data_IF_278540834810
#
_entry.id   IF_278540834810
#
_cell.length_a   1.000
_cell.length_b   1.000
_cell.length_c   1.000
_cell.angle_alpha   90.00
_cell.angle_beta   90.00
_cell.angle_gamma   90.00
#
_symmetry.space_group_name_H-M   'P 1'
#
loop_
_entity.id
_entity.type
_entity.pdbx_description
1 polymer ?
#
# COMPACT_ATOMS: atom_id res chain seq x y z
N UNK A 1 -5.81 -14.75 -0.29
CA UNK A 1 -4.99 -13.39 -1.22
C UNK A 1 -6.30 -12.51 -0.80
N UNK A 2 -5.90 -11.23 -0.38
CA UNK A 2 -7.15 -9.94 -0.02
C UNK A 2 -7.81 -9.28 -1.26
N UNK A 3 -8.92 -9.35 -1.72
CA UNK A 3 -9.96 -8.16 -2.42
C UNK A 3 -9.04 -7.26 -2.28
N UNK A 4 -9.04 -6.56 -3.31
CA UNK A 4 -8.50 -5.32 -3.40
C UNK A 4 -9.19 -4.25 -3.03
N UNK A 5 -10.22 -3.81 -2.82
CA UNK A 5 -11.00 -2.55 -3.02
C UNK A 5 -12.62 -3.28 -2.40
N UNK A 6 -13.52 -2.26 -3.32
CA UNK A 6 -15.13 -2.42 -2.97
C UNK A 6 -15.09 -3.88 -4.41
N UNK A 7 -14.17 -4.29 -5.29
CA UNK A 7 -14.47 -5.05 -6.35
C UNK A 7 -13.63 -6.40 -5.46
N UNK A 8 -13.87 -7.57 -6.81
CA UNK A 8 -13.07 -9.04 -6.30
C UNK A 8 -11.96 -9.13 -6.84
N UNK A 9 -11.53 -8.09 -7.17
CA UNK A 9 -9.96 -8.03 -8.15
C UNK A 9 -8.86 -8.12 -7.19
N UNK A 10 -7.63 -8.78 -7.39
CA UNK A 10 -6.66 -9.17 -6.80
C UNK A 10 -5.58 -8.44 -7.26
N UNK A 11 -4.47 -7.50 -6.85
CA UNK A 11 -3.73 -6.70 -7.91
C UNK A 11 -2.21 -6.25 -7.22
N UNK A 12 -0.91 -7.36 -7.93
CA UNK A 12 0.00 -7.70 -7.20
C UNK A 12 0.63 -6.22 -6.97
N UNK A 13 1.00 -4.84 -8.04
CA UNK A 13 1.03 -4.03 -7.41
C UNK A 13 0.76 -3.35 -6.25
N UNK A 14 -0.50 -2.95 -5.66
CA UNK A 14 -1.41 -2.54 -4.69
C UNK A 14 -1.32 -3.75 -3.66
N UNK A 15 -0.78 -5.11 -3.93
CA UNK A 15 -0.60 -6.08 -2.97
C UNK A 15 0.63 -5.28 -2.00
N UNK A 16 1.21 -5.19 -3.15
CA UNK A 16 2.98 -4.69 -2.78
C UNK A 16 2.92 -3.99 -1.51
N UNK A 17 3.18 -2.48 -1.89
CA UNK A 17 3.31 -2.00 -0.52
C UNK A 17 2.18 -2.14 0.05
N UNK A 18 0.76 -2.39 0.29
CA UNK A 18 0.24 -3.00 1.21
C UNK A 18 0.26 -3.99 2.31
N UNK A 19 0.57 -4.78 1.66
CA UNK A 19 1.98 -6.15 2.30
C UNK A 19 3.08 -6.07 2.62
N UNK A 20 3.78 -4.82 2.17
CA UNK A 20 5.41 -4.18 2.60
C UNK A 20 4.99 -3.83 3.86
N UNK A 21 4.07 -2.47 3.94
CA UNK A 21 3.54 -1.71 5.26
C UNK A 21 3.34 -2.71 6.44
N UNK A 22 2.49 -3.43 5.84
CA UNK A 22 2.50 -4.55 7.06
C UNK A 22 3.35 -5.45 7.99
N UNK A 23 4.16 -6.03 6.75
CA UNK A 23 5.30 -6.40 7.24
C UNK A 23 6.43 -5.65 8.21
N UNK A 24 6.70 -3.99 7.52
CA UNK A 24 7.21 -2.53 8.02
C UNK A 24 6.58 -2.75 9.94
N UNK A 25 5.18 -2.48 10.09
CA UNK A 25 4.13 -2.14 11.47
C UNK A 25 4.89 -3.30 12.31
N UNK A 26 5.13 -4.86 11.80
CA UNK A 26 5.56 -5.70 12.51
C UNK A 26 7.29 -5.88 12.99
N UNK A 27 8.08 -4.99 11.77
CA UNK A 27 9.21 -5.04 12.43
C UNK A 27 9.61 -4.15 13.19
N UNK A 28 8.70 -3.00 12.87
CA UNK A 28 9.03 -1.74 13.80
C UNK A 28 8.05 -1.50 14.69
N UNK A 29 7.25 -2.33 15.46
CA UNK A 29 6.49 -2.08 16.28
C UNK A 29 5.34 -3.57 16.61
N UNK A 30 6.48 -4.56 16.52
CA UNK A 30 6.47 -5.74 16.70
C UNK A 30 5.54 -5.87 18.17
N UNK A 31 6.71 -5.70 19.12
CA UNK A 31 6.74 -6.10 20.40
C UNK A 31 5.70 -5.07 21.21
N UNK A 32 4.75 -4.22 20.45
CA UNK A 32 3.41 -3.66 20.79
C UNK A 32 2.55 -4.59 20.61
N UNK A 33 2.66 -5.08 19.16
CA UNK A 33 1.77 -5.62 18.82
C UNK A 33 1.25 -7.01 18.83
N UNK A 34 2.20 -7.90 19.06
CA UNK A 34 2.13 -9.19 18.84
C UNK A 34 0.89 -9.71 19.69
N UNK A 35 0.92 -8.83 20.86
CA UNK A 35 -0.69 -9.81 21.16
C UNK A 35 -2.16 -9.24 20.72
N UNK A 36 -1.92 -8.59 19.54
CA UNK A 36 -3.03 -8.50 18.90
C UNK A 36 -4.32 -9.63 18.59
N UNK A 37 -5.50 -9.79 19.06
CA UNK A 37 -6.21 -10.82 18.45
C UNK A 37 -7.03 -10.42 17.48
N UNK A 38 -7.69 -10.97 16.45
CA UNK A 38 -7.83 -10.70 15.56
C UNK A 38 -9.29 -11.35 14.97
N UNK A 39 -9.25 -11.91 15.69
CA UNK A 39 -10.46 -13.65 16.00
C UNK A 39 -10.28 -14.68 14.79
N UNK A 40 -9.41 -14.56 13.98
CA UNK A 40 -9.10 -14.78 12.69
C UNK A 40 -9.14 -16.28 12.88
N UNK A 41 -9.67 -17.21 11.75
CA UNK A 41 -9.42 -18.85 12.12
C UNK A 41 -8.01 -19.16 12.43
N UNK A 42 -6.87 -18.32 12.61
CA UNK A 42 -5.72 -18.94 12.61
C UNK A 42 -5.35 -18.12 14.23
N UNK A 43 -5.96 -17.72 14.87
CA UNK A 43 -5.81 -17.12 16.16
C UNK A 43 -5.33 -18.07 17.61
N UNK A 44 -5.50 -19.67 17.17
CA UNK A 44 -5.39 -20.49 17.65
C UNK A 44 -4.08 -20.73 17.41
N UNK A 45 -3.24 -20.45 16.67
CA UNK A 45 -1.47 -21.03 16.86
C UNK A 45 -0.60 -20.16 17.31
N UNK A 46 0.44 -20.04 16.90
CA UNK A 46 1.71 -19.60 17.92
C UNK A 46 2.08 -18.84 17.00
N UNK A 47 1.88 -17.93 15.91
CA UNK A 47 1.94 -16.64 14.88
C UNK A 47 1.01 -15.87 15.25
N UNK A 48 1.95 -14.44 15.83
CA UNK A 48 0.84 -13.79 15.91
C UNK A 48 0.13 -13.41 14.60
N UNK A 49 -1.54 -13.09 15.04
CA UNK A 49 -2.57 -12.69 14.33
C UNK A 49 -2.38 -11.64 12.62
N UNK A 50 -1.51 -10.93 13.05
CA UNK A 50 -0.83 -9.97 11.94
C UNK A 50 -0.70 -10.47 11.08
N UNK A 51 0.45 -11.38 11.30
CA UNK A 51 1.43 -12.56 10.20
C UNK A 51 0.61 -13.10 10.15
N UNK A 52 -0.49 -14.05 10.45
CA UNK A 52 -1.31 -14.81 9.82
C UNK A 52 -2.11 -14.12 8.92
N UNK A 53 -2.82 -12.92 9.32
CA UNK A 53 -3.65 -12.01 8.06
C UNK A 53 -2.19 -11.45 6.85
N UNK A 54 -1.52 -11.27 7.47
CA UNK A 54 -0.42 -11.22 6.04
C UNK A 54 0.08 -12.13 5.59
N UNK A 55 0.05 -13.46 6.17
CA UNK A 55 0.34 -14.56 5.11
C UNK A 55 -0.75 -15.03 4.08
N UNK A 56 -1.67 -14.73 4.18
CA UNK A 56 -3.00 -14.85 3.43
C UNK A 56 -2.79 -14.40 2.44
N UNK A 57 -2.35 -13.23 2.54
CA UNK A 57 -1.82 -12.41 1.18
C UNK A 57 -1.04 -13.09 0.47
N UNK A 58 0.33 -13.23 1.12
CA UNK A 58 1.43 -13.82 0.36
C UNK A 58 1.31 -15.02 -0.56
N UNK A 59 0.56 -15.83 0.39
CA UNK A 59 -0.02 -17.27 0.23
C UNK A 59 -0.38 -17.03 -1.41
N UNK A 60 -1.37 -16.07 -1.63
CA UNK A 60 -1.98 -15.93 -2.93
C UNK A 60 -0.55 -14.98 -3.86
N UNK A 61 0.45 -14.05 -3.24
CA UNK A 61 0.84 -13.49 -4.19
C UNK A 61 2.15 -14.81 -4.29
N UNK A 62 2.51 -15.91 -3.57
CA UNK A 62 3.07 -16.88 -4.41
C UNK A 62 2.77 -17.31 -5.42
N UNK A 63 1.41 -17.78 -5.27
CA UNK A 63 0.67 -18.45 -7.03
C UNK A 63 0.73 -17.51 -8.08
N UNK A 64 1.32 -16.31 -8.31
CA UNK A 64 1.30 -14.93 -9.03
C UNK A 64 2.21 -15.82 -9.65
N UNK A 65 3.37 -16.03 -9.12
CA UNK A 65 4.91 -16.41 -10.11
C UNK A 65 5.03 -17.48 -10.64
N UNK A 66 5.44 -17.07 -11.64
CA UNK A 66 5.64 -17.89 -12.67
C UNK A 66 7.05 -18.58 -12.75
N UNK A 67 7.24 -20.02 -13.22
CA UNK A 67 8.52 -20.73 -13.15
C UNK A 67 9.68 -20.40 -13.78
N UNK A 68 9.55 -19.04 -14.89
CA UNK A 68 10.86 -17.97 -14.94
C UNK A 68 11.23 -16.74 -13.95
N UNK A 69 10.27 -16.86 -13.05
CA UNK A 69 10.40 -16.13 -11.92
C UNK A 69 9.39 -14.81 -11.68
N UNK A 70 8.86 -14.46 -12.91
CA UNK A 70 8.22 -13.28 -13.01
C UNK A 70 6.86 -13.46 -12.67
N UNK A 71 6.28 -11.95 -12.52
CA UNK A 71 4.94 -12.19 -11.19
C UNK A 71 3.86 -11.79 -12.22
N UNK A 72 2.67 -12.51 -12.73
CA UNK A 72 1.52 -12.16 -13.41
C UNK A 72 1.07 -10.38 -12.56
N UNK A 73 0.56 -10.02 -13.06
CA UNK A 73 0.19 -8.55 -13.18
C UNK A 73 -1.12 -8.50 -11.89
N UNK A 74 -2.11 -9.38 -12.27
CA UNK A 74 -3.32 -9.03 -11.33
C UNK A 74 -4.24 -10.61 -11.80
N UNK A 75 -4.82 -10.87 -10.77
CA UNK A 75 -6.00 -11.98 -10.64
C UNK A 75 -7.51 -10.97 -10.58
N UNK A 76 -8.47 -10.93 -11.87
CA UNK A 76 -9.71 -10.32 -11.52
C UNK A 76 -10.55 -11.03 -12.91
N UNK A 77 -11.57 -10.81 -12.92
CA UNK A 77 -12.60 -10.82 -14.20
C UNK A 77 -12.32 -9.76 -15.19
N UNK A 78 -12.72 -9.72 -16.72
CA UNK A 78 -12.74 -8.76 -17.74
C UNK A 78 -13.31 -7.95 -17.27
N UNK A 79 -14.40 -7.59 -16.68
CA UNK A 79 -15.81 -7.12 -16.31
C UNK A 79 -15.50 -6.64 -14.28
N UNK A 80 -15.85 -5.43 -14.01
CA UNK A 80 -16.29 -5.35 -12.57
C UNK A 80 -17.45 -6.76 -12.77
N UNK A 81 -17.67 -7.02 -10.97
CA UNK A 81 -18.67 -7.87 -10.67
C UNK A 81 -20.05 -6.92 -10.66
N UNK A 82 -20.96 -7.14 -10.90
CA UNK A 82 -22.18 -6.52 -10.09
C UNK A 82 -22.38 -6.48 -8.75
N UNK A 83 -23.29 -5.58 -8.18
CA UNK A 83 -23.60 -5.57 -6.64
C UNK A 83 -24.00 -7.14 -6.00
N UNK A 84 -23.38 -7.78 -6.47
CA UNK A 84 -23.62 -9.09 -5.33
C UNK A 84 -22.58 -9.81 -4.31
N UNK A 85 -22.91 -10.43 -3.62
CA UNK A 85 -22.14 -11.08 -2.74
C UNK A 85 -20.96 -12.09 -3.09
N UNK A 86 -20.05 -12.32 -2.55
CA UNK A 86 -18.78 -13.02 -3.71
C UNK A 86 -19.24 -14.42 -4.43
N UNK A 87 -19.51 -14.85 -3.83
CA UNK A 87 -20.46 -16.62 -3.83
C UNK A 87 -21.33 -16.48 -5.36
N UNK A 88 -22.43 -15.53 -5.30
CA UNK A 88 -23.01 -15.11 -6.29
C UNK A 88 -22.54 -14.60 -7.51
N UNK A 89 -21.22 -14.17 -7.33
CA UNK A 89 -20.28 -13.59 -8.77
C UNK A 89 -20.08 -14.69 -9.52
N UNK A 90 -20.53 -14.70 -10.67
CA UNK A 90 -20.40 -15.85 -11.93
C UNK A 90 -19.58 -15.34 -12.90
N UNK A 91 -18.74 -14.52 -13.06
CA UNK A 91 -18.10 -14.06 -13.75
C UNK A 91 -16.60 -14.77 -13.53
N UNK A 92 -15.93 -15.52 -14.95
CA UNK A 92 -14.91 -15.92 -14.77
C UNK A 92 -13.97 -14.73 -14.63
N UNK A 93 -12.76 -15.64 -13.17
CA UNK A 93 -11.67 -14.60 -12.97
C UNK A 93 -10.62 -15.09 -13.45
N UNK A 94 -9.85 -14.30 -14.20
CA UNK A 94 -8.26 -14.43 -15.06
C UNK A 94 -7.41 -14.33 -14.14
N UNK A 95 -5.98 -14.97 -14.55
CA UNK A 95 -4.46 -14.80 -14.36
C UNK A 95 -4.38 -13.45 -15.52
N UNK A 96 -4.18 -12.28 -15.22
CA UNK A 96 -3.56 -11.25 -16.55
C UNK A 96 -2.36 -10.26 -16.61
N UNK A 97 -1.96 -10.58 -17.46
CA UNK A 97 -0.50 -10.21 -17.83
C UNK A 97 -0.71 -9.21 -18.80
N UNK A 98 0.66 -8.51 -19.19
CA UNK A 98 0.89 -7.78 -20.04
C UNK A 98 0.29 -7.94 -21.37
N UNK A 99 0.07 -9.12 -22.11
CA UNK A 99 -0.57 -9.30 -23.40
C UNK A 99 0.16 -9.68 -24.32
N UNK A 100 1.47 -9.73 -24.06
CA UNK A 100 2.63 -9.84 -24.80
C UNK A 100 4.11 -10.50 -24.35
N UNK A 101 5.02 -11.48 -25.13
CA UNK A 101 5.96 -11.78 -24.48
C UNK A 101 6.56 -10.80 -23.76
N UNK A 102 7.38 -10.81 -22.58
CA UNK A 102 7.36 -12.05 -21.55
C UNK A 102 5.83 -12.47 -20.44
N UNK A 103 4.76 -11.16 -20.95
CA UNK A 103 3.29 -11.48 -20.44
C UNK A 103 3.67 -11.28 -18.80
N UNK A 104 4.81 -10.80 -17.71
CA UNK A 104 4.83 -10.60 -16.52
C UNK A 104 4.98 -9.24 -16.57
N UNK A 105 4.74 -8.44 -15.78
CA UNK A 105 5.14 -7.10 -15.70
C UNK A 105 6.32 -6.81 -14.76
N UNK A 106 7.33 -5.90 -14.66
CA UNK A 106 8.40 -5.89 -14.44
C UNK A 106 7.80 -5.10 -12.84
N UNK A 107 7.06 -4.00 -12.46
CA UNK A 107 6.69 -3.67 -11.19
C UNK A 107 6.23 -4.67 -10.66
N UNK A 108 4.89 -5.11 -11.09
CA UNK A 108 4.61 -6.57 -10.29
C UNK A 108 5.49 -7.43 -9.94
N UNK A 109 6.36 -7.78 -10.91
CA UNK A 109 7.92 -8.58 -10.59
C UNK A 109 8.36 -8.08 -8.97
N UNK A 110 9.37 -6.99 -9.25
CA UNK A 110 9.82 -6.24 -8.38
C UNK A 110 9.09 -5.95 -7.12
N UNK A 111 7.77 -5.33 -7.04
CA UNK A 111 6.93 -5.31 -5.99
C UNK A 111 6.95 -6.74 -4.87
N UNK A 112 6.41 -7.87 -5.70
CA UNK A 112 6.50 -9.48 -5.32
C UNK A 112 8.11 -9.80 -4.73
N UNK A 113 9.26 -9.44 -5.46
CA UNK A 113 10.49 -9.60 -4.78
C UNK A 113 10.71 -8.45 -3.32
N UNK A 114 10.45 -7.56 -3.52
CA UNK A 114 10.82 -7.01 -1.55
C UNK A 114 9.87 -7.04 -0.86
N UNK A 115 8.38 -7.34 -1.53
CA UNK A 115 7.33 -7.84 -0.15
C UNK A 115 8.06 -9.84 -0.02
N UNK A 116 8.12 -10.38 -0.62
CA UNK A 116 8.94 -11.69 -0.37
C UNK A 116 10.26 -11.68 0.62
N UNK A 117 11.10 -10.54 -0.14
CA UNK A 117 12.37 -10.62 0.90
C UNK A 117 11.96 -9.77 2.18
N UNK A 118 11.06 -9.47 2.67
CA UNK A 118 10.90 -8.64 3.89
C UNK A 118 10.01 -10.13 4.33
N UNK A 119 9.00 -11.10 4.37
CA UNK A 119 8.54 -12.05 4.81
C UNK A 119 9.49 -12.60 4.85
N UNK A 120 10.70 -13.09 4.09
CA UNK A 120 11.58 -13.93 4.22
C UNK A 120 12.55 -13.55 6.08
N UNK A 121 12.80 -12.25 5.94
CA UNK A 121 13.05 -11.87 7.57
C UNK A 121 12.08 -12.01 8.41
N UNK A 122 11.07 -12.07 8.43
CA UNK A 122 9.79 -11.69 9.30
C UNK A 122 9.11 -12.56 10.05
N UNK A 123 8.96 -13.77 8.79
CA UNK A 123 8.78 -15.22 9.17
C UNK A 123 10.00 -16.09 9.75
N UNK A 124 11.20 -15.63 9.53
CA UNK A 124 12.21 -16.90 9.88
C UNK A 124 11.71 -17.28 11.68
N UNK A 125 11.57 -16.82 12.64
CA UNK A 125 11.31 -17.60 13.85
C UNK A 125 10.22 -18.25 14.08
N UNK A 126 9.45 -18.38 12.95
CA UNK A 126 7.73 -18.79 13.81
C UNK A 126 7.76 -19.89 12.25
N UNK A 127 7.89 -19.30 10.94
CA UNK A 127 8.35 -20.69 10.35
C UNK A 127 9.53 -20.88 9.36
N UNK A 128 10.25 -21.46 9.44
CA UNK A 128 11.67 -21.31 8.50
C UNK A 128 11.61 -21.59 7.50
N UNK A 129 10.85 -22.92 7.49
CA UNK A 129 10.20 -23.30 5.66
C UNK A 129 9.74 -22.47 5.06
N UNK A 130 8.35 -21.60 5.43
CA UNK A 130 8.10 -20.94 5.04
C UNK A 130 8.74 -19.43 4.43
N UNK A 131 9.53 -18.66 5.16
CA UNK A 131 10.65 -17.92 5.24
C UNK A 131 11.63 -18.33 3.93
N UNK A 132 12.14 -19.68 4.15
CA UNK A 132 13.22 -20.16 2.86
C UNK A 132 12.39 -19.67 1.42
N UNK A 133 11.39 -20.61 1.60
CA UNK A 133 10.45 -19.93 0.29
C UNK A 133 10.10 -18.75 -0.47
N UNK A 134 9.73 -18.14 0.70
CA UNK A 134 9.60 -16.37 0.10
C UNK A 134 11.13 -16.10 -0.23
N UNK A 135 12.47 -16.34 0.56
CA UNK A 135 13.61 -15.86 -0.37
C UNK A 135 13.96 -16.69 -1.41
N UNK A 136 13.34 -17.29 -1.85
CA UNK A 136 13.74 -18.15 -3.14
C UNK A 136 13.04 -17.61 -4.06
N UNK A 137 11.46 -17.73 -3.61
CA UNK A 137 10.92 -16.56 -4.52
C UNK A 137 11.26 -15.41 -5.12
N UNK A 138 11.85 -14.52 -3.84
CA UNK A 138 12.00 -13.13 -3.92
C UNK A 138 13.71 -13.43 -5.15
N UNK A 139 14.35 -13.87 -4.71
CA UNK A 139 15.52 -14.17 -5.57
C UNK A 139 15.47 -15.10 -7.12
N UNK A 140 14.44 -15.32 -7.28
CA UNK A 140 13.64 -16.18 -8.13
C UNK A 140 13.33 -14.52 -9.74
N UNK A 141 12.49 -13.75 -8.77
CA UNK A 141 11.65 -12.90 -9.51
C UNK A 141 12.64 -11.61 -9.79
N UNK A 142 13.56 -11.13 -8.78
CA UNK A 142 14.82 -10.66 -9.03
C UNK A 142 15.40 -10.75 -10.19
N UNK A 143 16.03 -12.29 -10.40
CA UNK A 143 16.70 -13.05 -11.55
C UNK A 143 15.68 -12.56 -12.88
N UNK A 144 14.79 -12.23 -12.93
CA UNK A 144 13.90 -12.36 -13.93
C UNK A 144 13.86 -10.69 -14.23
N UNK A 145 13.66 -9.94 -13.27
CA UNK A 145 13.46 -8.43 -13.53
C UNK A 145 14.77 -7.86 -14.26
N UNK A 146 15.92 -8.72 -13.61
CA UNK A 146 17.61 -7.84 -13.99
C UNK A 146 17.53 -8.30 -15.72
N UNK A 147 16.56 -9.08 -16.10
CA UNK A 147 16.61 -9.81 -17.77
C UNK A 147 15.27 -8.65 -18.41
N UNK A 148 14.07 -8.09 -17.61
CA UNK A 148 13.33 -7.83 -18.18
C UNK A 148 12.75 -6.58 -16.93
N UNK A 149 13.55 -5.34 -17.43
CA UNK A 149 13.44 -4.27 -16.35
C UNK A 149 12.57 -3.63 -16.56
N UNK A 150 11.93 -3.59 -18.01
CA UNK A 150 10.86 -2.48 -17.96
C UNK A 150 9.16 -3.36 -19.33
N UNK A 151 8.87 -4.00 -18.21
CA UNK A 151 8.20 -5.04 -18.99
C UNK A 151 6.71 -3.93 -18.46
N UNK A 152 5.79 -2.94 -18.79
CA UNK A 152 5.08 -2.31 -18.19
C UNK A 152 3.52 -3.03 -18.37
N UNK A 153 3.08 -2.69 -17.58
CA UNK A 153 1.38 -3.40 -17.69
C UNK A 153 0.46 -2.14 -18.02
N UNK A 154 -0.50 -2.82 -19.25
CA UNK A 154 -1.20 -1.96 -19.57
C UNK A 154 -2.85 -2.81 -19.35
N UNK A 155 -3.58 -2.60 -19.29
CA UNK A 155 -4.94 -3.51 -19.73
C UNK A 155 -5.13 -3.91 -21.39
N UNK A 156 -5.24 -4.85 -21.28
CA UNK A 156 -6.11 -5.22 -22.79
C UNK A 156 -7.46 -4.56 -23.00
N UNK A 157 -7.69 -4.60 -24.40
CA UNK A 157 -8.85 -4.12 -24.84
C UNK A 157 -9.97 -4.51 -23.77
N UNK A 158 -10.21 -5.45 -24.17
CA UNK A 158 -11.36 -6.59 -23.87
C UNK A 158 -11.54 -6.38 -21.67
N UNK A 159 -10.44 -6.07 -21.30
CA UNK A 159 -10.21 -6.03 -19.49
C UNK A 159 -10.60 -4.66 -18.96
N UNK A 160 -11.28 -4.06 -18.50
CA UNK A 160 -11.73 -2.26 -17.52
C UNK A 160 -11.86 -2.67 -16.31
N UNK A 161 -11.65 -3.67 -15.48
CA UNK A 161 -11.10 -3.78 -14.01
C UNK A 161 -9.74 -2.90 -13.87
N UNK A 162 -9.10 -2.41 -12.06
CA UNK A 162 -8.19 -1.74 -12.01
C UNK A 162 -6.59 -2.03 -12.74
N UNK A 163 -6.38 -0.75 -13.13
CA UNK A 163 -5.04 -1.20 -14.28
C UNK A 163 -3.85 -1.13 -13.72
N UNK A 164 -4.16 -0.83 -12.32
CA UNK A 164 -2.46 -0.63 -11.47
C UNK A 164 -1.19 -0.42 -12.40
N UNK A 165 -1.21 0.06 -13.92
CA UNK A 165 0.23 0.05 -14.44
C UNK A 165 0.59 1.76 -14.31
N UNK A 166 2.17 1.35 -14.55
CA UNK A 166 2.98 2.44 -14.44
C UNK A 166 3.77 2.77 -15.36
N UNK A 167 3.78 3.72 -15.32
CA UNK A 167 5.15 3.98 -16.74
C UNK A 167 6.93 4.27 -16.42
N UNK A 168 7.08 4.04 -15.05
CA UNK A 168 8.10 3.50 -14.52
C UNK A 168 8.34 2.72 -13.64
N UNK A 169 9.13 1.19 -13.94
CA UNK A 169 9.54 0.17 -13.11
C UNK A 169 11.25 0.48 -12.16
N UNK A 170 11.31 1.63 -12.01
CA UNK A 170 12.92 2.11 -11.66
C UNK A 170 12.35 2.01 -10.12
N UNK A 171 11.89 2.12 -9.78
CA UNK A 171 11.64 2.65 -8.11
C UNK A 171 11.60 1.00 -7.60
N UNK A 172 10.27 0.60 -7.90
CA UNK A 172 9.91 -0.82 -7.91
C UNK A 172 11.12 -1.92 -7.92
N UNK A 173 12.64 -1.48 -8.43
CA UNK A 173 13.24 -2.47 -8.57
C UNK A 173 14.72 -2.32 -7.49
N UNK A 174 14.45 -0.68 -7.17
CA UNK A 174 14.98 -0.38 -6.46
C UNK A 174 14.94 -0.78 -4.78
N UNK A 175 13.47 -1.02 -4.93
CA UNK A 175 13.00 -1.54 -3.57
C UNK A 175 12.91 -2.77 -3.10
N UNK A 176 12.87 -3.50 -4.07
CA UNK A 176 13.18 -5.41 -4.40
C UNK A 176 14.73 -4.95 -4.12
N UNK A 177 15.92 -4.06 -4.62
CA UNK A 177 17.30 -4.59 -4.06
C UNK A 177 17.33 -4.25 -3.28
N UNK A 178 16.98 -3.18 -2.71
CA UNK A 178 16.99 -2.63 -1.13
C UNK A 178 16.76 -3.90 0.04
N UNK A 179 14.85 -4.67 -0.36
CA UNK A 179 14.43 -5.11 0.51
C UNK A 179 15.55 -6.49 0.50
N UNK A 180 16.27 -6.87 -0.41
CA UNK A 180 16.66 -8.42 -0.88
C UNK A 180 17.90 -8.32 0.04
N UNK A 181 18.71 -6.67 -0.41
CA UNK A 181 20.49 -6.81 0.35
C UNK A 181 20.00 -6.25 1.66
N UNK A 182 18.90 -6.32 2.27
CA UNK A 182 18.79 -6.32 3.81
C UNK A 182 18.36 -7.36 4.66
N UNK A 183 17.80 -8.74 3.35
CA UNK A 183 17.74 -9.97 3.75
C UNK A 183 18.88 -10.40 3.89
N UNK A 184 19.60 -10.45 2.65
CA UNK A 184 20.94 -11.30 2.55
C UNK A 184 21.82 -11.15 2.50
N UNK A 185 22.36 -9.72 3.14
CA UNK A 185 23.05 -8.86 2.73
C UNK A 185 24.34 -9.33 1.28
N UNK A 186 23.60 -9.41 0.24
CA UNK A 186 24.27 -10.06 -0.66
C UNK A 186 24.81 -8.65 -1.51
N UNK A 187 26.43 -9.04 -2.05
CA UNK A 187 26.88 -7.62 -2.76
C UNK A 187 26.41 -7.37 -3.97
N UNK A 188 25.60 -8.31 -4.68
CA UNK A 188 24.53 -7.88 -5.87
C UNK A 188 23.63 -6.67 -5.82
N UNK A 189 22.95 -7.06 -4.90
CA UNK A 189 21.84 -6.22 -4.21
C UNK A 189 22.28 -4.53 -3.52
N UNK A 190 23.37 -4.92 -2.91
CA UNK A 190 23.92 -3.19 -2.56
C UNK A 190 24.57 -2.61 -3.78
N UNK A 191 25.19 -3.09 -4.96
CA UNK A 191 26.00 -2.94 -6.16
C UNK A 191 24.66 -2.36 -6.44
N UNK A 192 23.71 -2.98 -7.07
CA UNK A 192 22.49 -2.29 -7.90
C UNK A 192 22.03 -0.95 -7.06
N UNK A 193 21.51 -1.02 -5.73
CA UNK A 193 21.10 0.09 -5.05
C UNK A 193 21.91 1.58 -4.94
N UNK A 194 23.08 1.19 -4.68
CA UNK A 194 24.11 2.17 -4.84
C UNK A 194 24.38 2.87 -5.72
N UNK A 195 24.06 2.05 -7.05
CA UNK A 195 24.04 2.54 -8.63
C UNK A 195 23.41 3.43 -8.87
N UNK A 196 22.08 3.62 -8.22
CA UNK A 196 20.61 4.10 -8.53
C UNK A 196 20.30 4.89 -7.50
N UNK A 197 20.50 4.56 -6.63
CA UNK A 197 19.46 5.41 -5.32
C UNK A 197 19.44 6.96 -5.45
N UNK A 198 20.72 7.14 -6.05
CA UNK A 198 20.31 8.86 -6.10
C UNK A 198 19.91 9.40 -7.24
N UNK A 199 19.35 8.95 -7.99
CA UNK A 199 18.80 9.11 -9.12
C UNK A 199 17.15 9.24 -8.70
N UNK A 200 16.96 8.54 -7.91
CA UNK A 200 15.91 8.38 -6.69
C UNK A 200 15.23 9.53 -5.79
N UNK A 201 16.53 9.71 -5.44
CA UNK A 201 16.64 10.36 -3.77
C UNK A 201 15.36 11.68 -3.55
N UNK A 202 15.17 12.31 -4.98
CA UNK A 202 14.11 13.38 -4.79
C UNK A 202 12.73 12.70 -4.49
N UNK A 203 12.23 11.72 -4.93
CA UNK A 203 10.91 10.93 -4.37
C UNK A 203 10.68 10.89 -2.62
N UNK A 204 12.29 11.09 -1.84
CA UNK A 204 11.83 12.04 -0.45
C UNK A 204 11.08 13.17 -0.64
N UNK A 205 9.70 13.35 -0.48
CA UNK A 205 9.49 14.85 -0.52
C UNK A 205 8.51 14.82 0.47
N UNK A 206 8.29 16.21 1.22
CA UNK A 206 7.10 16.95 2.16
C UNK A 206 5.87 16.30 1.64
N UNK A 207 5.40 16.63 -0.17
CA UNK A 207 4.58 16.37 -0.69
C UNK A 207 4.61 15.22 -1.55
N UNK A 208 3.14 14.70 -1.62
CA UNK A 208 2.88 13.50 -2.41
C UNK A 208 4.03 12.18 -1.68
N UNK A 209 3.77 11.48 -0.49
CA UNK A 209 4.20 10.56 0.06
C UNK A 209 4.11 9.43 -0.38
N UNK A 210 4.67 7.83 -0.04
CA UNK A 210 4.48 6.56 -0.91
C UNK A 210 2.96 6.51 -1.26
N UNK A 211 2.93 5.60 -2.42
CA UNK A 211 2.10 5.39 -3.17
C UNK A 211 2.05 3.83 -4.09
N UNK A 212 1.07 3.04 -4.46
CA UNK A 212 1.19 2.20 -5.20
C UNK A 212 2.00 2.61 -6.62
N UNK A 213 2.30 3.50 -7.65
CA UNK A 213 3.25 3.80 -8.22
C UNK A 213 4.20 4.27 -7.93
N UNK A 214 4.80 4.62 -6.39
CA UNK A 214 5.83 5.56 -6.20
C UNK A 214 5.87 4.61 -5.25
N UNK A 215 7.00 3.99 -5.15
CA UNK A 215 7.57 3.11 -3.65
C UNK A 215 9.13 3.34 -3.48
N UNK A 216 9.67 4.44 -4.64
CA UNK A 216 11.10 4.62 -4.20
C UNK A 216 11.41 5.12 -2.66
N UNK A 217 10.50 6.06 -2.01
CA UNK A 217 11.30 6.37 -0.22
C UNK A 217 11.02 4.94 0.43
N UNK A 218 10.33 4.37 -0.10
CA UNK A 218 10.31 2.81 0.69
C UNK A 218 11.98 2.19 0.18
N UNK A 219 12.48 1.91 -0.84
CA UNK A 219 13.50 1.62 -1.27
C UNK A 219 14.89 2.13 0.10
N UNK A 220 14.79 3.42 -0.31
CA UNK A 220 15.21 4.71 0.30
C UNK A 220 15.35 4.30 1.77
N UNK A 221 14.64 3.64 2.60
CA UNK A 221 14.15 4.07 4.05
C UNK A 221 14.58 2.66 4.02
N UNK A 222 14.24 1.73 3.27
CA UNK A 222 15.06 0.20 3.75
C UNK A 222 16.45 0.68 3.99
N UNK A 223 17.25 0.91 3.02
CA UNK A 223 17.81 0.93 2.81
C UNK A 223 18.97 1.65 4.65
N UNK A 224 18.40 2.47 4.60
CA UNK A 224 18.47 3.28 6.05
C UNK A 224 18.77 2.40 7.34
N UNK A 225 17.30 1.73 8.00
CA UNK A 225 16.63 0.90 8.20
C UNK A 225 17.26 -0.26 8.29
N UNK A 226 18.25 -0.71 7.30
CA UNK A 226 19.00 -2.41 7.34
C UNK A 226 20.43 -1.23 7.23
N UNK A 227 20.78 -0.27 7.79
CA UNK A 227 21.70 0.12 8.09
C UNK A 227 23.36 -0.18 6.70
N UNK A 228 22.74 0.36 5.84
CA UNK A 228 23.10 0.58 4.64
C UNK A 228 25.06 0.43 4.80
N UNK A 229 25.18 0.32 3.90
CA UNK A 229 27.24 0.54 3.72
C UNK A 229 27.74 1.38 3.33
N UNK A 230 27.23 1.98 2.35
CA UNK A 230 27.32 3.25 1.51
C UNK A 230 27.34 4.50 2.69
N UNK A 231 27.85 4.97 3.80
CA UNK A 231 27.70 5.88 4.47
C UNK A 231 27.12 7.24 3.94
N UNK A 232 27.55 7.72 2.94
CA UNK A 232 27.20 8.90 2.26
C UNK A 232 25.31 8.92 2.02
N UNK A 233 25.24 7.66 1.36
CA UNK A 233 24.26 7.35 1.02
C UNK A 233 23.21 7.51 2.12
N UNK A 234 23.51 7.00 3.08
CA UNK A 234 22.72 6.53 4.75
C UNK A 234 22.37 8.23 4.77
N UNK A 235 23.88 8.87 4.78
CA UNK A 235 23.17 10.00 5.82
C UNK A 235 22.03 11.21 4.70
N UNK A 236 22.57 10.93 3.48
CA UNK A 236 22.04 11.80 2.43
C UNK A 236 20.26 11.56 2.65
N UNK A 237 20.18 9.98 2.55
CA UNK A 237 18.69 9.61 2.42
C UNK A 237 17.96 10.19 3.92
N UNK A 238 18.80 9.75 4.84
CA UNK A 238 18.37 10.18 6.82
C UNK A 238 18.36 11.85 6.55
N UNK A 239 18.88 12.45 5.75
CA UNK A 239 18.61 14.05 6.11
C UNK A 239 17.60 14.37 5.41
N UNK A 240 17.78 13.95 3.97
CA UNK A 240 16.52 14.19 3.34
C UNK A 240 15.02 13.84 3.46
N UNK A 241 14.64 12.48 4.41
CA UNK A 241 13.83 12.25 5.18
C UNK A 241 13.42 13.10 6.42
N UNK A 242 14.42 13.55 7.53
CA UNK A 242 14.22 14.11 8.33
C UNK A 242 13.87 15.58 8.26
N UNK A 243 14.36 16.49 6.69
CA UNK A 243 14.16 17.86 6.42
C UNK A 243 12.60 17.59 5.73
N UNK A 244 11.93 16.51 4.99
CA UNK A 244 10.03 16.32 4.89
C UNK A 244 9.70 16.41 5.78
N UNK A 245 10.37 15.42 6.65
CA UNK A 245 9.30 15.35 7.86
C UNK A 245 9.06 16.81 8.81
N UNK A 246 9.82 17.47 8.87
CA UNK A 246 9.55 18.85 9.61
C UNK A 246 8.82 19.48 8.72
N UNK A 247 9.27 19.77 7.30
CA UNK A 247 8.17 20.53 6.45
C UNK A 247 6.78 19.94 6.57
N UNK A 248 6.33 19.00 6.63
CA UNK A 248 5.11 18.35 7.08
C UNK A 248 4.72 18.79 8.41
N UNK A 249 5.18 18.57 9.43
CA UNK A 249 5.17 19.08 10.83
C UNK A 249 4.67 20.53 10.48
N UNK A 250 5.67 21.67 10.01
CA UNK A 250 5.53 22.73 10.12
C UNK A 250 4.30 23.22 9.10
N UNK A 251 3.97 22.54 8.23
CA UNK A 251 2.18 22.67 7.25
C UNK A 251 1.34 22.03 7.97
N UNK A 252 1.22 20.80 9.22
CA UNK A 252 0.22 20.51 9.89
C UNK A 252 0.08 21.55 10.62
N UNK A 253 0.82 22.13 11.62
CA UNK A 253 0.85 23.31 12.49
C UNK A 253 0.23 24.36 12.57
N UNK A 254 -0.21 24.85 11.25
CA UNK A 254 -0.65 26.02 10.66
C UNK A 254 -1.55 25.49 9.90
N UNK A 255 -2.49 24.29 9.74
CA UNK A 255 -3.72 23.79 9.16
C UNK A 255 -4.91 23.89 10.27
N UNK A 256 -5.85 24.43 9.87
CA UNK A 256 -7.08 24.16 10.81
C UNK A 256 -7.35 23.67 11.52
N UNK A 257 -7.40 22.24 10.59
CA UNK A 257 -7.76 21.09 11.15
C UNK A 257 -6.72 20.14 11.05
N UNK A 258 -5.48 20.54 11.36
CA UNK A 258 -4.40 19.53 12.11
C UNK A 258 -3.92 18.40 11.28
N UNK A 259 -3.81 18.42 9.82
CA UNK A 259 -3.25 17.20 9.00
C UNK A 259 -2.53 17.53 7.97
N UNK A 260 -2.02 16.64 7.65
CA UNK A 260 -0.76 16.74 6.60
C UNK A 260 -1.00 17.11 4.76
N UNK A 261 -2.66 17.07 4.51
CA UNK A 261 -2.46 17.07 2.89
C UNK A 261 -2.48 18.50 2.95
N UNK A 262 -1.85 18.70 1.50
CA UNK A 262 -2.23 19.98 1.00
C UNK A 262 -2.95 19.91 -0.57
N UNK A 263 -3.43 20.88 -1.15
CA UNK A 263 -4.46 21.04 -1.83
C UNK A 263 -4.55 19.90 -2.87
N UNK A 264 -3.12 19.51 -3.82
CA UNK A 264 -3.42 18.57 -4.75
C UNK A 264 -3.48 17.10 -4.09
N UNK A 265 -3.74 16.66 -2.98
CA UNK A 265 -3.72 15.79 -2.28
C UNK A 265 -5.07 15.08 -1.95
N UNK A 266 -6.16 16.20 -2.76
CA UNK A 266 -7.24 15.73 -2.35
C UNK A 266 -7.86 15.15 -4.16
N UNK A 267 -7.20 13.47 -3.93
CA UNK A 267 -6.76 12.85 -5.38
C UNK A 267 -7.92 11.62 -4.97
N UNK A 268 -8.40 10.58 -5.70
CA UNK A 268 -8.62 9.09 -5.28
C UNK A 268 -7.63 8.85 -3.93
N UNK A 269 -8.35 8.43 -3.09
CA UNK A 269 -7.91 7.75 -1.92
C UNK A 269 -6.83 9.19 -1.02
N UNK A 270 -7.27 9.98 -1.45
CA UNK A 270 -6.74 11.51 -0.33
C UNK A 270 -6.80 11.12 1.43
N UNK A 271 -7.56 9.66 1.48
CA UNK A 271 -7.36 9.03 2.95
C UNK A 271 -6.35 8.77 3.62
N UNK A 272 -6.09 7.44 2.15
CA UNK A 272 -4.57 7.08 1.93
C UNK A 272 -3.33 7.67 1.76
N UNK A 273 -3.38 8.73 0.99
CA UNK A 273 -2.18 9.98 1.08
C UNK A 273 -2.36 10.47 2.66
N UNK A 274 -3.06 10.82 2.89
CA UNK A 274 -3.23 11.27 4.37
C UNK A 274 -2.26 10.07 5.83
N UNK A 275 -3.00 9.12 5.38
CA UNK A 275 -2.40 7.94 6.33
C UNK A 275 -0.80 7.71 6.26
N UNK A 276 -0.39 7.55 4.81
CA UNK A 276 0.66 7.84 4.68
C UNK A 276 1.79 9.05 4.84
N UNK A 277 1.65 9.80 4.89
CA UNK A 277 1.69 10.75 5.48
C UNK A 277 2.40 10.81 7.15
N UNK A 278 1.28 9.91 7.91
CA UNK A 278 1.21 9.86 9.09
C UNK A 278 2.77 8.21 8.96
N UNK A 279 2.74 7.32 7.93
CA UNK A 279 4.07 5.99 7.76
C UNK A 279 4.87 6.94 7.91
N UNK A 280 5.34 8.30 6.61
CA UNK A 280 6.53 8.81 6.60
C UNK A 280 7.23 9.61 8.01
N UNK A 281 6.05 10.07 8.47
CA UNK A 281 6.81 11.09 10.20
C UNK A 281 7.27 9.76 11.31
N UNK A 282 6.59 8.58 10.73
CA UNK A 282 6.46 7.40 12.04
C UNK A 282 8.32 6.81 11.44
N UNK A 283 7.73 7.15 9.95
CA UNK A 283 9.52 6.31 9.29
C UNK A 283 10.87 7.58 9.74
N UNK A 284 10.57 8.59 9.76
CA UNK A 284 11.38 9.44 10.26
C UNK A 284 11.71 9.45 11.79
N UNK A 285 10.92 9.42 12.88
CA UNK A 285 11.00 8.78 14.31
C UNK A 285 11.98 7.86 13.98
N UNK A 286 11.79 6.48 13.87
CA UNK A 286 12.52 6.05 13.88
C UNK A 286 13.87 5.84 13.29
N UNK A 287 14.37 6.76 12.41
CA UNK A 287 15.45 7.46 12.44
C UNK A 287 16.24 8.56 13.42
N UNK A 288 15.14 10.00 13.76
CA UNK A 288 15.88 10.45 14.96
C UNK A 288 14.17 10.84 15.98
N UNK A 289 14.44 10.09 16.64
CA UNK A 289 13.15 9.97 17.83
C UNK A 289 12.75 11.63 18.07
N UNK A 290 11.28 12.05 17.53
CA UNK A 290 11.49 13.60 17.68
C UNK A 290 9.68 13.35 17.62
N UNK A 291 9.17 13.75 19.85
CA UNK A 291 8.29 13.52 20.00
C UNK A 291 6.98 14.16 18.77
N UNK A 292 7.27 15.30 17.60
CA UNK A 292 6.37 16.52 17.24
C UNK A 292 5.82 14.93 15.91
N UNK A 293 7.21 14.12 15.47
CA UNK A 293 6.48 13.43 14.06
C UNK A 293 5.49 12.34 14.89
N UNK A 294 5.51 11.91 15.57
CA UNK A 294 4.60 11.35 16.27
C UNK A 294 3.32 11.52 16.68
N UNK A 295 3.07 12.94 17.41
CA UNK A 295 2.19 13.71 17.15
C UNK A 295 1.21 14.12 16.11
N UNK A 296 2.10 14.39 15.03
CA UNK A 296 1.73 15.34 13.64
C UNK A 296 1.44 13.87 13.04
N UNK A 297 1.29 12.59 13.62
CA UNK A 297 0.93 11.15 12.93
C UNK A 297 -0.44 10.87 13.50
N UNK A 298 -0.57 11.24 14.91
CA UNK A 298 -1.88 11.43 15.45
C UNK A 298 -2.78 12.20 14.96
N UNK A 299 -2.14 13.26 14.60
CA UNK A 299 -2.93 14.28 13.88
C UNK A 299 -3.75 14.17 12.50
N UNK A 300 -3.10 13.02 12.05
CA UNK A 300 -3.65 12.71 10.68
C UNK A 300 -4.73 11.75 10.87
N UNK A 301 -4.07 10.79 12.18
CA UNK A 301 -5.31 10.05 12.84
C UNK A 301 -6.53 10.68 12.91
N UNK A 302 -6.50 11.86 13.69
CA UNK A 302 -7.75 12.51 14.38
C UNK A 302 -8.48 13.26 12.71
N UNK A 303 -7.84 13.78 12.04
CA UNK A 303 -8.15 14.03 10.56
C UNK A 303 -9.33 12.90 10.01
N UNK A 304 -8.74 11.49 10.00
CA UNK A 304 -9.22 10.90 9.30
C UNK A 304 -10.38 10.08 9.81
N UNK A 305 -10.40 10.41 11.67
CA UNK A 305 -11.55 9.93 12.53
C UNK A 305 -12.84 11.06 12.76
N UNK A 306 -13.06 12.67 11.97
CA UNK A 306 -13.62 13.48 12.35
C UNK A 306 -13.26 14.22 12.31
N UNK A 307 -11.87 14.67 12.22
CA UNK A 307 -11.62 16.77 12.56
C UNK A 307 -10.93 16.94 11.05
N UNK A 308 -12.56 16.90 10.25
CA UNK A 308 -12.38 17.67 9.03
C UNK A 308 -13.49 18.34 8.84
N UNK A 309 -13.52 18.98 7.60
CA UNK A 309 -14.08 19.88 7.14
C UNK A 309 -15.80 19.20 7.09
N UNK A 310 -16.00 17.83 6.86
CA UNK A 310 -17.33 17.05 6.94
C UNK A 310 -17.71 16.88 8.34
N UNK A 311 -17.03 17.05 9.27
CA UNK A 311 -17.36 16.04 10.65
C UNK A 311 -17.64 14.60 10.10
N UNK A 312 -17.12 14.07 9.83
CA UNK A 312 -17.28 12.45 9.31
C UNK A 312 -16.47 11.48 9.67
N UNK A 313 -16.31 10.51 10.25
CA UNK A 313 -14.96 9.99 10.25
C UNK A 313 -14.94 8.98 9.05
N UNK A 314 -13.82 8.35 8.01
CA UNK A 314 -13.85 7.97 7.21
C UNK A 314 -13.40 6.58 7.36
N UNK A 315 -13.58 6.07 8.68
CA UNK A 315 -13.37 4.77 8.76
C UNK A 315 -15.13 3.98 9.12
N UNK A 316 -15.38 3.22 8.35
CA UNK A 316 -16.85 2.31 8.75
C UNK A 316 -16.88 1.56 10.48
N UNK A 317 -17.68 2.20 11.06
CA UNK A 317 -18.35 2.40 12.48
C UNK A 317 -17.36 2.55 13.48
N UNK A 318 -16.37 3.40 13.02
CA UNK A 318 -15.31 4.21 14.04
C UNK A 318 -16.37 5.41 14.26
N UNK A 319 -15.89 5.88 15.27
CA UNK A 319 -16.19 6.84 15.90
C UNK A 319 -18.08 7.79 15.86
N UNK A 320 -18.21 8.89 15.96
CA UNK A 320 -19.69 8.92 16.44
C UNK A 320 -20.92 9.63 15.43
N UNK A 321 -19.92 9.60 14.21
CA UNK A 321 -20.41 9.54 12.51
C UNK A 321 -19.75 9.36 11.43
N UNK A 322 -19.29 7.69 11.33
CA UNK A 322 -18.61 7.18 10.46
C UNK A 322 -19.61 7.45 9.37
N UNK A 323 -19.13 7.17 7.91
CA UNK A 323 -19.44 6.96 6.80
C UNK A 323 -20.65 5.84 6.39
N UNK A 324 -21.60 5.35 5.86
CA UNK A 324 -22.59 3.95 6.06
C UNK A 324 -22.20 3.61 4.55
N UNK A 325 -22.18 4.32 3.69
CA UNK A 325 -22.61 3.36 2.40
C UNK A 325 -21.13 3.20 1.16
N UNK A 326 -20.45 2.41 1.62
CA UNK A 326 -19.45 1.98 0.95
C UNK A 326 -19.58 1.77 -0.72
N UNK A 327 -18.67 1.80 -1.46
CA UNK A 327 -18.85 1.41 -2.36
C UNK A 327 -17.93 0.23 -2.63
N UNK A 328 -18.43 -1.08 -1.78
CA UNK A 328 -18.15 -2.42 -1.65
C UNK A 328 -19.15 -2.85 -1.17
N UNK A 329 -18.48 -4.15 -2.65
CA UNK A 329 -19.52 -5.16 -3.09
C UNK A 329 -20.31 -6.14 -1.69
N UNK A 330 -19.61 -6.58 -1.18
CA UNK A 330 -20.62 -7.32 0.30
C UNK A 330 -21.14 -6.49 1.23
N UNK A 331 -20.19 -4.88 1.59
CA UNK A 331 -21.75 -4.32 2.55
C UNK A 331 -22.76 -3.50 1.53
N UNK A 332 -22.62 -3.61 0.30
CA UNK A 332 -24.50 -3.51 -0.30
C UNK A 332 -25.06 -4.14 -0.76
N UNK A 333 -24.21 -5.40 -0.38
CA UNK A 333 -24.80 -7.01 -0.99
C UNK A 333 -25.65 -8.35 0.16
N UNK A 334 -24.60 -7.93 1.43
CA UNK A 334 -24.94 -8.56 2.72
C UNK A 334 -26.57 -7.58 3.08
N UNK A 335 -26.86 -8.30 4.18
CA UNK A 335 -28.33 -8.09 4.98
C UNK A 335 -27.41 -7.50 6.29
N UNK A 336 -26.38 -6.95 6.66
CA UNK A 336 -26.24 -6.71 8.06
C UNK A 336 -26.80 -5.01 8.17
N UNK A 337 -26.87 -4.58 9.24
CA UNK A 337 -27.45 -3.09 8.90
C UNK A 337 -26.73 -1.79 8.90
N UNK A 338 -25.15 -2.33 9.13
CA UNK A 338 -24.23 -1.78 9.11
C UNK A 338 -23.01 -2.34 7.75
N UNK A 339 -22.40 -1.68 7.34
CA UNK A 339 -21.19 -1.86 6.39
C UNK A 339 -20.00 -2.42 7.47
N UNK A 340 -19.25 -3.56 6.78
CA UNK A 340 -18.64 -4.18 7.23
C UNK A 340 -17.59 -3.07 7.91
N UNK A 341 -16.58 -2.83 8.97
CA UNK A 341 -16.40 -2.28 10.04
C UNK A 341 -14.82 -2.23 9.72
N UNK A 342 -14.12 -1.00 9.69
CA UNK A 342 -12.88 -0.71 9.81
C UNK A 342 -12.41 -0.34 8.25
N UNK A 343 -13.07 -0.24 7.25
CA UNK A 343 -12.83 -0.26 6.69
C UNK A 343 -12.70 1.76 6.13
N UNK A 344 -11.34 1.38 5.59
CA UNK A 344 -11.30 3.13 5.28
C UNK A 344 -11.57 3.52 3.87
N UNK A 345 -12.56 4.75 3.96
CA UNK A 345 -12.84 5.10 2.42
C UNK A 345 -11.53 5.94 2.05
N UNK A 346 -11.87 6.22 0.43
CA UNK A 346 -10.48 6.93 -0.02
C UNK A 346 -10.83 8.23 0.34
N UNK A 347 -11.99 9.38 0.41
CA UNK A 347 -11.79 10.35 1.07
C UNK A 347 -11.91 11.53 0.21
N UNK A 348 -12.16 12.85 0.62
CA UNK A 348 -12.56 13.79 -0.48
C UNK A 348 -11.34 13.87 -1.77
N UNK A 349 -12.10 13.89 -3.08
CA UNK A 349 -11.23 13.71 -4.27
C UNK A 349 -11.76 14.79 -5.23
N UNK A 350 -10.80 16.29 -5.50
CA UNK A 350 -11.29 17.59 -6.41
C UNK A 350 -11.77 16.77 -7.33
N UNK A 351 -11.84 16.42 -8.04
CA UNK A 351 -11.73 15.44 -9.34
C UNK A 351 -12.72 15.21 -10.25
N UNK A 352 -13.78 14.68 -8.91
CA UNK A 352 -15.26 14.03 -9.41
C UNK A 352 -15.34 13.07 -10.29
N UNK A 353 -14.26 11.83 -10.22
CA UNK A 353 -14.38 11.20 -11.04
C UNK A 353 -15.41 9.79 -11.22
N UNK A 354 -16.18 10.30 -11.28
CA UNK A 354 -17.57 9.23 -11.13
C UNK A 354 -18.60 10.14 -10.90
N UNK A 355 -19.82 9.14 -11.88
CA UNK A 355 -20.87 9.68 -11.99
C UNK A 355 -21.65 10.30 -11.15
N UNK A 356 -21.80 9.89 -9.78
CA UNK A 356 -22.75 10.15 -8.42
C UNK A 356 -21.51 11.27 -8.23
N UNK A 357 -20.67 12.01 -8.10
CA UNK A 357 -19.31 13.39 -7.80
C UNK A 357 -19.78 14.28 -8.61
N UNK A 358 -20.59 13.80 -9.97
CA UNK A 358 -20.56 14.33 -10.96
C UNK A 358 -21.82 15.39 -10.89
N UNK A 359 -22.61 15.17 -9.56
CA UNK A 359 -23.94 15.66 -9.36
C UNK A 359 -23.45 16.45 -8.52
N UNK A 360 -22.69 17.00 -7.85
CA UNK A 360 -22.53 17.58 -6.61
C UNK A 360 -22.00 19.43 -6.93
N UNK A 361 -21.95 20.12 -6.41
CA UNK A 361 -22.12 21.78 -6.71
C UNK A 361 -20.22 21.49 -6.68
N UNK A 362 -19.44 22.26 -7.33
CA UNK A 362 -17.68 22.54 -7.28
C UNK A 362 -17.79 23.37 -5.76
N UNK A 363 -17.75 22.30 -4.78
CA UNK A 363 -17.28 22.68 -3.46
C UNK A 363 -15.59 22.84 -3.57
N UNK A 364 -15.27 23.10 -2.18
CA UNK A 364 -13.94 23.29 -2.15
C UNK A 364 -13.06 21.98 -1.75
N UNK A 365 -12.01 21.48 -2.31
CA UNK A 365 -11.30 19.92 -2.42
C UNK A 365 -11.75 19.38 -1.17
N UNK A 366 -11.46 19.74 -0.29
CA UNK A 366 -11.88 18.96 1.70
C UNK A 366 -13.14 18.88 1.17
N UNK A 367 -14.18 19.07 0.95
CA UNK A 367 -15.63 18.79 1.15
C UNK A 367 -16.01 18.07 -0.06
N UNK A 368 -15.44 17.81 -1.10
CA UNK A 368 -15.67 17.30 -2.15
C UNK A 368 -15.50 15.86 -2.06
N UNK A 369 -16.92 15.11 -1.53
CA UNK A 369 -16.31 13.83 -1.04
C UNK A 369 -18.56 13.76 -1.49
N UNK A 370 -18.76 11.93 -1.37
CA UNK A 370 -20.47 11.69 -0.93
C UNK A 370 -20.53 10.45 -0.64
N UNK A 371 -21.16 10.52 0.90
CA UNK A 371 -21.48 8.97 1.42
C UNK A 371 -22.17 8.67 1.02
N UNK A 372 -21.76 7.95 -0.81
CA UNK A 372 -23.18 7.54 -1.44
C UNK A 372 -21.88 6.01 -2.01
N UNK A 373 -22.89 4.69 -2.24
CA UNK A 373 -22.44 4.12 -2.72
C UNK A 373 -21.49 3.87 -4.07
N UNK A 374 -22.36 4.74 -4.84
CA UNK A 374 -22.18 5.18 -6.03
C UNK A 374 -20.73 5.51 -6.44
N UNK A 375 -20.75 6.27 -5.37
CA UNK A 375 -19.32 7.15 -5.05
C UNK A 375 -17.81 6.45 -5.29
N UNK A 376 -17.48 5.98 -6.25
CA UNK A 376 -16.91 4.71 -6.05
C UNK A 376 -14.81 6.08 -6.39
N UNK A 377 -14.84 6.84 -6.52
CA UNK A 377 -13.75 8.06 -6.69
C UNK A 377 -13.47 9.05 -5.25
N UNK A 378 -14.45 8.82 -4.01
CA UNK A 378 -14.84 9.22 -3.07
C UNK A 378 -14.78 7.91 -1.86
N UNK A 379 -15.81 7.00 -2.16
CA UNK A 379 -16.10 6.35 -0.99
C UNK A 379 -16.21 4.92 -1.09
N UNK A 380 -15.01 4.59 -2.04
CA UNK A 380 -14.68 2.83 -2.18
C UNK A 380 -13.36 2.89 -1.21
N UNK A 381 -13.44 1.73 -0.42
CA UNK A 381 -12.18 1.12 0.17
C UNK A 381 -11.01 0.72 -0.13
N UNK A 382 -10.01 0.53 0.19
CA UNK A 382 -8.77 -0.40 -0.69
C UNK A 382 -7.92 -0.62 0.35
N UNK A 383 -7.22 -1.85 0.25
CA UNK A 383 -6.43 -2.41 0.75
C UNK A 383 -4.97 -1.45 1.24
N UNK A 384 -4.95 -0.80 -0.09
CA UNK A 384 -3.37 0.38 0.36
C UNK A 384 -3.28 1.39 1.13
N UNK A 385 -5.01 1.80 1.20
CA UNK A 385 -5.39 2.52 2.19
C UNK A 385 -5.35 2.19 3.69
N UNK A 386 -6.45 1.30 3.94
CA UNK A 386 -5.81 0.37 5.52
C UNK A 386 -4.56 0.09 5.29
N UNK A 387 -3.76 -0.51 4.52
CA UNK A 387 -2.24 -1.04 5.17
C UNK A 387 -1.61 0.30 5.89
N UNK A 388 -1.33 1.68 5.82
CA UNK A 388 -0.86 3.08 6.25
C UNK A 388 -1.35 3.21 7.73
N UNK A 389 -3.02 3.35 7.72
CA UNK A 389 -3.58 3.21 8.31
C UNK A 389 -3.36 2.57 9.76
N UNK A 390 -2.94 1.53 9.33
CA UNK A 390 -2.75 -0.07 10.29
C UNK A 390 -1.50 0.30 11.36
#
# INVERSE_FOLDING_TARGET
GWYDAGDYGRYIVNSGISTGQLLWTWELFGSRIRTLKLDIPESSNSTPDILDEIRWNLDWMLTMQDDDGGVWHKQTSERFADFVMPEDDKLVSYVIGTGSEPFKSSTATADFAAVMAIAARVYKPFDEAYARSCLNAAEKAWTWVEKNPIVLFRNTANVVTGGYGDNDSRDELLWAAAELWRTTRSDVYEKYFSSHCTELLSAINPTGPPSWPRVAPLALWTYVLGKGTNQDAVTTIREASLKAANEIVSRTNTNPYRHSLVTRDYVWGSSGVSANYGAQLLIANVMRPDPKYVQTAADNIHYLLGRNALSLSFVTQLGENPFRYPHHRPSQSDKNPEPWPGLLSGGPNQHRQDPAMKKLANLPPAKMYLDDWESYATNENCINWNAPLA
#
